data_IF_150721580861
#
_entry.id   IF_150721580861
#
_cell.length_a   1.000
_cell.length_b   1.000
_cell.length_c   1.000
_cell.angle_alpha   90.00
_cell.angle_beta   90.00
_cell.angle_gamma   90.00
#
_symmetry.space_group_name_H-M   'P 1'
#
loop_
_entity.id
_entity.type
_entity.pdbx_description
1 polymer ?
#
# COMPACT_ATOMS: atom_id res chain seq x y z
N UNK A 1 13.79 6.57 -27.97
CA UNK A 1 13.86 8.20 -28.23
C UNK A 1 13.97 8.51 -26.58
N UNK A 2 15.28 9.14 -26.20
CA UNK A 2 15.56 8.66 -24.85
C UNK A 2 14.45 9.19 -23.52
N UNK A 3 14.72 8.93 -22.50
CA UNK A 3 13.59 9.12 -21.46
C UNK A 3 14.67 9.89 -20.42
N UNK A 4 14.57 11.47 -20.60
CA UNK A 4 14.90 12.70 -19.92
C UNK A 4 14.44 12.56 -18.08
N UNK A 5 15.19 11.98 -17.69
CA UNK A 5 15.29 12.62 -16.26
C UNK A 5 15.28 13.35 -15.78
N UNK A 6 13.70 13.60 -15.55
CA UNK A 6 13.67 15.11 -15.24
C UNK A 6 13.70 15.19 -13.68
N UNK A 7 14.83 15.33 -12.87
CA UNK A 7 15.38 15.96 -11.58
C UNK A 7 14.49 16.88 -10.94
N UNK A 8 13.70 16.92 -10.16
CA UNK A 8 13.28 18.48 -9.70
C UNK A 8 14.89 19.70 -9.51
N UNK A 9 14.37 20.44 -9.64
CA UNK A 9 15.27 21.64 -9.74
C UNK A 9 15.89 21.27 -8.31
N UNK A 10 17.39 21.42 -8.41
CA UNK A 10 18.39 21.04 -7.43
C UNK A 10 17.88 21.74 -5.83
N UNK A 11 17.37 23.05 -5.74
CA UNK A 11 16.98 23.20 -4.40
C UNK A 11 15.97 22.71 -3.48
N UNK A 12 14.74 21.79 -4.39
CA UNK A 12 13.80 21.50 -3.66
C UNK A 12 14.40 19.66 -3.13
N UNK A 13 15.21 19.41 -3.68
CA UNK A 13 15.60 17.81 -4.04
C UNK A 13 16.52 18.03 -2.35
N UNK A 14 17.26 19.13 -2.49
CA UNK A 14 18.38 19.22 -1.63
C UNK A 14 17.17 19.52 0.08
N UNK A 15 16.51 20.07 0.01
CA UNK A 15 15.50 20.60 1.07
C UNK A 15 14.74 18.99 1.81
N UNK A 16 14.56 18.18 0.41
CA UNK A 16 14.15 16.73 1.26
C UNK A 16 14.99 15.92 1.67
N UNK A 17 16.02 15.72 1.07
CA UNK A 17 17.75 15.30 1.56
C UNK A 17 17.91 15.75 3.21
N UNK A 18 17.88 17.47 3.00
CA UNK A 18 17.79 17.80 4.69
C UNK A 18 17.34 17.44 5.40
N UNK A 19 15.47 17.35 5.47
CA UNK A 19 14.68 16.89 5.90
C UNK A 19 14.82 15.31 6.52
N UNK A 20 15.27 14.18 5.33
CA UNK A 20 15.81 13.13 5.58
C UNK A 20 16.78 12.78 6.86
N UNK A 21 17.80 13.93 6.60
CA UNK A 21 19.31 13.84 7.22
C UNK A 21 18.65 14.70 8.82
N UNK A 22 17.86 15.42 8.54
CA UNK A 22 17.15 15.70 10.21
C UNK A 22 16.89 15.12 10.65
N UNK A 23 15.64 13.80 10.51
CA UNK A 23 15.01 13.30 10.75
C UNK A 23 16.46 11.70 11.75
N UNK A 24 17.18 11.95 10.88
CA UNK A 24 18.44 10.66 10.95
C UNK A 24 19.39 11.39 12.23
N UNK A 25 19.68 12.63 12.15
CA UNK A 25 19.97 13.31 12.90
C UNK A 25 19.38 13.60 14.29
N UNK A 26 18.26 13.76 14.10
CA UNK A 26 17.65 13.90 15.43
C UNK A 26 16.98 12.59 16.08
N UNK A 27 17.14 11.66 15.26
CA UNK A 27 17.40 10.10 16.14
C UNK A 27 18.32 9.81 16.74
N UNK A 28 19.34 10.15 16.34
CA UNK A 28 20.81 9.76 16.81
C UNK A 28 21.08 10.47 18.14
N UNK A 29 20.02 11.68 18.60
CA UNK A 29 20.00 12.53 19.65
C UNK A 29 19.04 11.59 21.18
N UNK A 30 18.12 11.02 20.33
CA UNK A 30 17.09 9.99 21.29
C UNK A 30 17.37 8.37 21.28
N UNK A 31 18.69 8.27 20.65
CA UNK A 31 19.18 7.19 21.33
C UNK A 31 19.67 6.92 22.40
N UNK A 32 19.58 8.12 23.24
CA UNK A 32 20.10 7.86 24.76
C UNK A 32 19.34 7.51 25.90
N UNK A 33 17.46 7.65 25.60
CA UNK A 33 16.68 7.82 26.38
C UNK A 33 15.77 6.28 26.34
N UNK A 34 16.12 5.88 24.99
CA UNK A 34 15.59 4.30 24.71
C UNK A 34 15.95 2.93 25.49
N UNK A 35 15.29 3.06 26.70
CA UNK A 35 15.20 1.65 27.30
C UNK A 35 14.92 0.19 26.83
N UNK A 36 15.44 -0.51 25.70
CA UNK A 36 15.06 -1.61 24.78
C UNK A 36 14.38 -2.39 25.54
N UNK A 37 14.26 -2.55 27.13
CA UNK A 37 13.70 -3.42 27.98
C UNK A 37 12.15 -4.07 28.12
N UNK A 38 11.30 -3.68 27.31
CA UNK A 38 9.60 -4.01 27.24
C UNK A 38 9.42 -4.63 25.80
N UNK A 39 9.95 -5.36 24.95
CA UNK A 39 9.14 -5.55 24.30
C UNK A 39 7.80 -6.80 25.09
N UNK A 40 6.69 -5.47 24.78
CA UNK A 40 5.51 -6.42 25.34
C UNK A 40 4.89 -7.47 24.35
N UNK A 41 5.05 -8.62 25.01
CA UNK A 41 4.92 -10.24 24.27
C UNK A 41 2.81 -9.68 24.13
N UNK A 42 2.82 -9.80 23.28
CA UNK A 42 0.75 -9.53 22.54
C UNK A 42 0.63 -11.16 21.63
N UNK A 43 -0.69 -11.20 22.41
CA UNK A 43 -1.09 -12.33 22.21
C UNK A 43 -1.19 -12.69 20.47
N UNK A 44 -1.41 -13.19 19.00
CA UNK A 44 -1.68 -13.24 17.83
C UNK A 44 -3.70 -13.23 17.91
N UNK A 45 -3.84 -12.37 16.72
CA UNK A 45 -5.27 -12.14 17.28
C UNK A 45 -5.62 -13.08 15.40
N UNK A 46 -6.75 -13.57 15.08
CA UNK A 46 -7.41 -14.11 14.05
C UNK A 46 -9.08 -13.09 13.83
N UNK A 47 -9.85 -13.04 13.26
CA UNK A 47 -11.15 -12.78 12.99
C UNK A 47 -11.81 -13.44 13.95
N UNK A 48 -13.05 -12.54 14.92
CA UNK A 48 -13.97 -13.56 15.56
C UNK A 48 -15.03 -14.39 14.71
N UNK A 49 -15.18 -13.76 13.43
CA UNK A 49 -15.93 -14.13 12.62
C UNK A 49 -15.47 -14.13 10.94
N UNK A 50 -16.26 -15.18 10.37
CA UNK A 50 -16.19 -14.42 8.60
C UNK A 50 -16.57 -13.56 8.14
N UNK A 51 -16.08 -12.47 6.84
CA UNK A 51 -16.82 -11.96 6.21
C UNK A 51 -16.30 -11.94 4.92
N UNK A 52 -17.46 -11.12 3.87
CA UNK A 52 -16.87 -11.70 2.73
C UNK A 52 -17.24 -10.52 1.53
N UNK A 53 -16.52 -10.40 0.86
CA UNK A 53 -16.70 -9.02 -0.46
C UNK A 53 -16.86 -9.88 -1.55
N UNK A 54 -17.48 -8.98 -2.69
CA UNK A 54 -17.70 -9.25 -4.11
C UNK A 54 -17.48 -7.88 -4.72
N UNK A 55 -17.14 -8.24 -5.96
CA UNK A 55 -16.52 -6.72 -6.60
C UNK A 55 -15.38 -7.27 -7.87
N UNK A 56 -15.59 -6.16 -8.77
CA UNK A 56 -14.35 -5.62 -9.85
C UNK A 56 -12.98 -5.83 -9.36
N UNK A 57 -12.24 -6.55 -10.36
CA UNK A 57 -10.69 -6.55 -9.72
C UNK A 57 -10.27 -5.53 -10.93
N UNK A 58 -9.52 -4.02 -10.59
CA UNK A 58 -9.03 -2.94 -11.21
C UNK A 58 -9.05 -3.14 -12.40
N UNK A 59 -7.40 -4.24 -12.82
CA UNK A 59 -6.62 -4.26 -13.68
C UNK A 59 -8.02 -5.73 -14.50
N UNK A 60 -8.32 -6.25 -13.94
CA UNK A 60 -8.64 -7.75 -15.04
C UNK A 60 -10.40 -7.38 -14.92
N UNK A 61 -10.98 -6.64 -14.76
CA UNK A 61 -12.34 -6.40 -14.57
C UNK A 61 -13.13 -7.28 -14.45
N UNK A 62 -12.79 -8.64 -13.69
CA UNK A 62 -13.31 -9.90 -13.50
C UNK A 62 -14.38 -9.62 -12.33
N UNK A 63 -15.18 -10.08 -12.20
CA UNK A 63 -15.95 -10.26 -10.29
C UNK A 63 -15.39 -11.30 -9.87
N UNK A 64 -14.77 -10.72 -8.45
CA UNK A 64 -14.49 -11.87 -7.60
C UNK A 64 -15.19 -11.82 -6.61
N UNK A 65 -15.53 -12.99 -5.93
CA UNK A 65 -15.88 -12.88 -4.64
C UNK A 65 -14.59 -13.17 -3.81
N UNK A 66 -14.32 -12.62 -2.68
CA UNK A 66 -13.32 -12.50 -1.24
C UNK A 66 -14.44 -13.11 -0.19
N UNK A 67 -13.43 -14.35 0.35
CA UNK A 67 -13.65 -14.31 1.74
C UNK A 67 -12.66 -14.21 3.05
N UNK A 68 -13.04 -14.06 4.03
CA UNK A 68 -12.10 -13.97 4.97
C UNK A 68 -12.47 -15.02 6.16
N UNK A 69 -11.48 -15.63 6.79
CA UNK A 69 -11.92 -17.11 7.61
C UNK A 69 -10.89 -16.67 8.63
N UNK A 70 -11.45 -16.63 9.94
CA UNK A 70 -10.53 -17.49 11.47
C UNK A 70 -9.39 -18.25 10.32
N UNK A 71 -8.41 -18.25 11.12
CA UNK A 71 -7.36 -19.06 10.65
C UNK A 71 -6.53 -19.29 11.96
N UNK A 72 -5.78 -20.52 12.31
CA UNK A 72 -4.93 -20.80 13.29
C UNK A 72 -3.98 -20.28 14.16
N UNK A 73 -3.42 -19.99 15.14
CA UNK A 73 -2.33 -19.33 15.43
C UNK A 73 -0.79 -19.68 14.36
N UNK A 74 -0.23 -18.77 13.96
CA UNK A 74 1.24 -18.89 13.14
C UNK A 74 0.99 -19.53 12.21
N UNK A 75 -0.34 -18.99 11.64
CA UNK A 75 -0.61 -19.46 10.28
C UNK A 75 -0.07 -18.26 9.20
N UNK A 76 -0.29 -17.25 10.16
CA UNK A 76 0.42 -16.10 9.26
C UNK A 76 -1.15 -15.57 8.05
N UNK A 77 -1.03 -14.11 6.87
CA UNK A 77 -1.72 -14.30 5.90
C UNK A 77 -1.94 -15.49 4.92
N UNK A 78 -2.80 -15.92 4.57
CA UNK A 78 -2.66 -17.58 3.52
C UNK A 78 -3.57 -16.49 2.39
N UNK A 79 -3.11 -16.86 1.34
CA UNK A 79 -4.16 -16.74 -0.09
C UNK A 79 -4.48 -17.24 -0.28
N UNK A 80 -5.41 -18.64 -0.88
CA UNK A 80 -6.23 -19.92 -1.81
C UNK A 80 -7.01 -19.34 -2.71
N UNK A 81 -6.78 -19.61 -4.00
CA UNK A 81 -7.31 -19.70 -5.19
C UNK A 81 -8.21 -20.65 -5.27
N UNK A 82 -9.22 -20.29 -4.86
CA UNK A 82 -10.55 -21.58 -4.72
C UNK A 82 -11.07 -21.84 -6.45
N UNK A 83 -10.87 -21.08 -7.59
CA UNK A 83 -11.36 -21.50 -8.59
C UNK A 83 -10.27 -22.32 -9.20
N UNK A 84 -9.13 -22.40 -8.81
CA UNK A 84 -7.99 -23.43 -9.16
C UNK A 84 -7.85 -24.72 -8.77
N UNK A 85 -7.37 -25.98 -9.76
CA UNK A 85 -7.89 -26.98 -9.31
C UNK A 85 -6.58 -27.36 -7.83
N UNK A 86 -7.48 -28.57 -7.41
CA UNK A 86 -6.29 -28.17 -5.67
C UNK A 86 -6.57 -27.11 -4.59
N UNK A 87 -7.11 -26.16 -5.13
CA UNK A 87 -7.39 -24.54 -4.69
C UNK A 87 -5.70 -24.52 -3.74
N UNK A 88 -4.95 -24.41 -4.16
CA UNK A 88 -3.34 -23.87 -3.69
C UNK A 88 -3.34 -22.40 -2.89
N UNK A 89 -2.64 -22.91 -2.08
CA UNK A 89 -2.67 -22.13 -0.60
C UNK A 89 -1.29 -21.31 -0.58
N UNK A 90 -1.02 -20.50 -0.29
CA UNK A 90 0.17 -19.88 0.30
C UNK A 90 0.61 -18.87 1.04
N UNK A 91 1.51 -18.28 1.74
CA UNK A 91 1.17 -17.21 2.94
C UNK A 91 1.55 -15.90 1.65
N UNK A 92 0.85 -14.87 1.89
CA UNK A 92 0.94 -13.82 1.56
C UNK A 92 3.02 -13.00 1.67
N UNK A 93 3.28 -13.27 1.90
CA UNK A 93 5.01 -12.88 2.02
C UNK A 93 5.47 -12.61 0.75
N UNK A 94 6.89 -11.65 0.99
CA UNK A 94 7.37 -11.11 0.16
C UNK A 94 8.64 -11.86 -0.88
N UNK A 95 8.55 -13.38 -0.61
CA UNK A 95 9.30 -13.76 -1.08
C UNK A 95 8.49 -14.68 -2.60
N UNK A 96 7.55 -14.49 -2.25
CA UNK A 96 6.52 -14.99 -3.69
C UNK A 96 6.03 -13.60 -4.75
N UNK A 97 6.51 -12.15 -4.21
CA UNK A 97 6.22 -11.22 -5.61
C UNK A 97 6.89 -11.09 -6.41
N UNK A 98 5.88 -11.39 -7.25
CA UNK A 98 6.42 -11.56 -8.93
C UNK A 98 6.91 -10.34 -9.88
N UNK A 99 5.39 -9.20 -9.47
CA UNK A 99 5.27 -8.50 -10.06
C UNK A 99 4.43 -6.81 -9.62
N UNK A 100 5.17 -5.76 -9.71
CA UNK A 100 4.76 -4.45 -9.18
C UNK A 100 4.40 -3.48 -9.91
N UNK A 101 4.06 -3.59 -10.78
CA UNK A 101 3.33 -2.85 -12.11
C UNK A 101 2.38 -2.42 -11.80
N UNK A 102 1.68 -1.74 -11.35
CA UNK A 102 0.03 -0.76 -10.88
C UNK A 102 -0.28 -1.35 -9.67
N UNK A 103 0.43 -2.45 -9.07
CA UNK A 103 0.07 -3.10 -7.70
C UNK A 103 0.64 -4.16 -7.64
N UNK A 104 0.26 -4.89 -6.30
CA UNK A 104 1.50 -5.87 -5.75
C UNK A 104 1.01 -6.94 -6.17
N UNK A 105 1.90 -7.85 -6.59
CA UNK A 105 1.31 -9.41 -7.02
C UNK A 105 2.05 -10.49 -6.67
N UNK A 106 1.35 -11.29 -5.85
CA UNK A 106 2.36 -12.61 -5.17
C UNK A 106 2.08 -13.71 -6.88
N UNK A 107 2.79 -14.83 -6.56
CA UNK A 107 2.65 -15.55 -8.07
C UNK A 107 3.34 -16.88 -7.64
N UNK A 108 2.99 -17.97 -7.64
CA UNK A 108 3.68 -19.34 -7.57
C UNK A 108 3.01 -20.19 -8.46
N UNK A 109 3.99 -20.69 -9.34
CA UNK A 109 3.14 -21.71 -10.31
C UNK A 109 1.80 -20.79 -11.19
N UNK A 110 1.04 -21.61 -11.06
CA UNK A 110 -0.13 -21.04 -11.44
C UNK A 110 -1.37 -20.23 -9.98
N UNK A 111 -0.57 -20.56 -8.89
CA UNK A 111 -1.53 -19.33 -7.95
C UNK A 111 -1.08 -18.18 -8.21
N UNK A 112 -1.65 -17.05 -8.52
CA UNK A 112 -1.70 -15.69 -8.73
C UNK A 112 -2.56 -14.94 -8.14
N UNK A 113 -1.99 -13.58 -7.68
CA UNK A 113 -3.22 -12.94 -6.70
C UNK A 113 -2.43 -11.45 -6.78
N UNK A 114 -2.91 -10.48 -7.62
CA UNK A 114 -2.55 -8.94 -7.48
C UNK A 114 -3.42 -8.07 -6.83
N UNK A 115 -2.88 -7.06 -6.90
CA UNK A 115 -3.71 -5.36 -5.86
C UNK A 115 -3.84 -6.12 -4.05
N UNK A 116 -2.99 -6.60 -3.81
CA UNK A 116 -3.20 -7.49 -2.31
C UNK A 116 -2.87 -6.55 -1.23
N UNK A 117 -1.98 -5.01 -1.72
CA UNK A 117 -1.38 -4.17 -0.56
C UNK A 117 -2.79 -3.67 -0.01
N UNK A 118 -3.79 -3.21 -0.24
CA UNK A 118 -5.13 -2.49 0.15
C UNK A 118 -5.47 -3.71 1.35
N UNK A 119 -5.91 -4.79 1.06
CA UNK A 119 -5.94 -5.78 2.26
C UNK A 119 -4.99 -5.97 2.95
N UNK A 120 -4.09 -6.23 3.03
CA UNK A 120 -3.00 -6.02 3.49
C UNK A 120 -2.60 -5.19 4.45
N UNK A 121 -1.99 -3.90 4.21
CA UNK A 121 -2.48 -3.32 4.76
C UNK A 121 -3.51 -2.74 6.09
N UNK A 122 -4.74 -3.20 5.70
CA UNK A 122 -6.17 -2.83 6.75
C UNK A 122 -6.00 -4.25 7.52
N UNK A 123 -5.51 -5.31 7.19
CA UNK A 123 -4.81 -6.28 8.40
C UNK A 123 -3.91 -6.67 9.11
N UNK A 124 -3.11 -6.07 8.59
CA UNK A 124 -1.93 -5.21 9.14
C UNK A 124 -2.35 -4.05 10.37
N UNK A 125 -2.58 -2.92 10.00
CA UNK A 125 -3.26 -1.67 10.73
C UNK A 125 -4.41 -2.36 11.93
N UNK A 126 -5.23 -3.04 11.19
CA UNK A 126 -6.14 -3.88 12.52
C UNK A 126 -5.75 -4.96 13.30
N UNK A 127 -4.62 -5.34 13.20
CA UNK A 127 -3.54 -6.19 13.82
C UNK A 127 -4.25 -7.81 14.16
N UNK A 128 -4.60 -8.17 12.65
CA UNK A 128 -4.84 -9.97 12.36
C UNK A 128 -3.62 -9.97 12.27
N UNK A 129 -3.44 -10.92 12.89
CA UNK A 129 -2.16 -12.20 12.66
C UNK A 129 -2.37 -13.40 11.98
N UNK A 130 -3.33 -13.98 11.63
CA UNK A 130 -3.60 -14.90 10.77
C UNK A 130 -5.25 -15.17 10.35
N UNK A 131 -4.77 -15.29 8.87
CA UNK A 131 -6.47 -15.09 8.34
C UNK A 131 -6.24 -15.58 6.81
N UNK A 132 -7.29 -16.86 6.62
CA UNK A 132 -7.23 -17.20 5.33
C UNK A 132 -7.94 -16.37 4.63
N UNK A 133 -7.55 -16.22 3.26
CA UNK A 133 -8.47 -15.09 2.13
C UNK A 133 -8.72 -16.05 1.49
N UNK A 134 -9.94 -16.41 0.85
CA UNK A 134 -10.30 -17.06 -0.41
C UNK A 134 -10.79 -16.12 -1.67
N UNK A 135 -10.28 -16.80 -2.88
CA UNK A 135 -10.59 -15.95 -4.27
C UNK A 135 -10.86 -16.81 -5.09
N UNK A 136 -11.81 -16.65 -5.97
CA UNK A 136 -12.70 -16.80 -6.82
C UNK A 136 -11.81 -16.41 -8.40
N UNK A 137 -10.70 -15.76 -8.67
CA UNK A 137 -9.95 -15.08 -9.39
C UNK A 137 -8.81 -14.60 -8.75
N UNK A 138 -8.05 -14.23 -10.18
CA UNK A 138 -6.18 -13.54 -9.74
C UNK A 138 -6.45 -12.23 -9.15
N UNK A 139 -7.06 -11.58 -9.02
CA UNK A 139 -6.68 -9.98 -8.02
C UNK A 139 -7.78 -9.78 -6.68
N UNK A 140 -8.16 -9.26 -5.99
CA UNK A 140 -8.25 -8.59 -5.00
C UNK A 140 -9.33 -7.83 -5.62
N UNK A 141 -10.92 -7.98 -5.18
CA UNK A 141 -11.74 -6.92 -5.48
C UNK A 141 -11.72 -5.51 -4.98
N UNK A 142 -11.42 -4.15 -5.85
CA UNK A 142 -10.79 -2.66 -5.58
C UNK A 142 -11.21 -2.21 -4.63
N UNK A 143 -12.89 -2.31 -4.65
CA UNK A 143 -13.89 -2.01 -3.64
C UNK A 143 -14.29 -0.26 -3.73
N UNK A 144 -13.99 0.64 -3.36
CA UNK A 144 -13.86 2.03 -3.66
C UNK A 144 -11.93 2.89 -3.87
N UNK A 145 -11.46 1.94 -3.61
CA UNK A 145 -9.86 1.53 -3.98
C UNK A 145 -9.28 2.22 -2.69
N UNK A 146 -9.48 2.23 -1.57
CA UNK A 146 -9.22 2.49 -0.33
C UNK A 146 -9.27 1.42 0.51
N UNK A 147 -8.71 1.15 1.87
CA UNK A 147 -8.61 -0.01 2.81
C UNK A 147 -10.15 0.12 3.94
N UNK A 148 -10.89 1.23 3.31
CA UNK A 148 -12.23 1.44 3.80
C UNK A 148 -12.83 0.08 4.87
N UNK A 149 -13.21 -0.37 3.37
CA UNK A 149 -14.09 -1.72 3.62
C UNK A 149 -13.63 -2.49 4.57
N UNK A 150 -12.25 -3.05 3.98
CA UNK A 150 -11.65 -4.08 4.92
C UNK A 150 -11.96 -3.80 6.40
N UNK A 151 -11.46 -2.40 6.84
CA UNK A 151 -11.76 -2.11 8.08
C UNK A 151 -12.95 -1.68 8.84
N UNK A 152 -14.08 -1.44 8.19
CA UNK A 152 -14.96 -1.72 8.36
C UNK A 152 -15.80 -2.88 8.83
N UNK A 153 -15.28 -4.12 7.80
CA UNK A 153 -15.44 -5.24 8.16
C UNK A 153 -15.02 -6.54 9.11
N UNK A 154 -13.96 -5.69 9.53
CA UNK A 154 -13.02 -6.39 10.56
C UNK A 154 -13.46 -5.93 11.83
N UNK A 155 -13.65 -4.42 11.64
CA UNK A 155 -14.44 -3.94 13.26
C UNK A 155 -15.97 -4.43 13.53
N UNK A 156 -16.71 -4.78 12.42
CA UNK A 156 -17.95 -5.48 12.60
C UNK A 156 -17.65 -6.61 12.87
N UNK A 157 -16.78 -7.45 12.82
CA UNK A 157 -16.80 -9.10 12.91
C UNK A 157 -16.15 -8.94 14.26
N UNK A 158 -15.04 -8.29 14.88
CA UNK A 158 -13.96 -8.31 15.67
C UNK A 158 -12.96 -9.19 15.50
N UNK A 159 -12.62 -9.15 16.40
CA UNK A 159 -10.95 -9.83 16.78
C UNK A 159 -11.03 -11.15 17.84
N UNK A 160 -10.32 -11.98 17.68
CA UNK A 160 -10.44 -13.24 18.62
C UNK A 160 -8.95 -13.13 18.99
N UNK A 161 -8.26 -13.15 20.37
CA UNK A 161 -7.44 -13.58 21.08
C UNK A 161 -6.64 -15.08 20.80
N UNK A 162 -5.33 -14.86 20.74
CA UNK A 162 -4.97 -16.52 20.25
C UNK A 162 -3.72 -16.35 21.42
N UNK A 163 -3.94 -17.73 21.65
CA UNK A 163 -3.06 -18.49 22.81
C UNK A 163 -1.52 -18.44 22.25
N UNK A 164 -0.94 -17.47 21.50
CA UNK A 164 0.17 -17.79 20.86
C UNK A 164 1.07 -16.39 20.72
N UNK A 165 2.04 -16.09 21.00
CA UNK A 165 2.78 -14.90 20.88
C UNK A 165 2.74 -14.32 19.59
N UNK A 166 2.84 -12.81 19.35
CA UNK A 166 3.40 -11.86 17.85
C UNK A 166 4.19 -12.28 17.52
N UNK A 167 4.39 -12.76 16.06
CA UNK A 167 5.93 -12.01 15.86
C UNK A 167 6.29 -11.04 15.44
N UNK A 168 6.97 -10.47 16.17
CA UNK A 168 7.61 -9.20 16.49
C UNK A 168 8.81 -9.11 16.01
N UNK A 169 9.53 -8.15 14.97
CA UNK A 169 10.59 -7.45 15.54
C UNK A 169 11.14 -6.49 15.46
N UNK A 170 11.97 -6.11 16.60
CA UNK A 170 12.33 -4.95 16.85
C UNK A 170 13.40 -4.14 15.80
N UNK A 171 13.32 -3.29 15.48
CA UNK A 171 14.94 -3.05 14.67
C UNK A 171 15.44 -2.11 15.51
N UNK A 172 16.76 -2.45 16.00
CA UNK A 172 17.72 -2.07 16.92
C UNK A 172 18.93 -0.77 16.33
N UNK A 173 18.90 -1.22 14.82
CA UNK A 173 20.18 -0.15 13.92
C UNK A 173 19.23 0.57 12.87
N UNK A 174 19.52 1.38 12.55
CA UNK A 174 19.25 2.20 11.36
C UNK A 174 19.65 1.21 10.13
N UNK A 175 18.45 1.14 9.00
CA UNK A 175 18.53 0.17 8.24
C UNK A 175 18.49 1.62 7.22
N UNK A 176 19.24 1.29 5.58
CA UNK A 176 19.18 2.35 4.66
C UNK A 176 18.98 1.33 3.08
N UNK A 177 17.81 1.52 2.72
CA UNK A 177 17.97 1.44 1.09
C UNK A 177 18.04 2.31 0.46
N UNK A 178 18.35 2.11 -1.00
CA UNK A 178 17.83 3.39 -1.61
C UNK A 178 18.38 2.94 -3.42
N UNK A 179 17.67 3.13 -4.32
CA UNK A 179 17.55 3.04 -5.61
C UNK A 179 18.29 3.77 -6.53
N UNK A 180 18.80 3.26 -7.62
CA UNK A 180 19.58 4.41 -8.97
C UNK A 180 18.40 5.55 -9.01
N UNK A 181 17.16 5.32 -9.06
CA UNK A 181 15.92 6.10 -9.65
C UNK A 181 16.30 7.24 -8.41
N UNK A 182 17.21 7.56 -7.15
CA UNK A 182 16.88 8.34 -6.22
C UNK A 182 15.53 7.94 -5.19
N UNK A 183 14.72 6.74 -5.02
CA UNK A 183 13.59 6.10 -4.04
C UNK A 183 14.64 5.95 -2.82
N UNK A 184 14.21 6.31 -1.50
CA UNK A 184 14.87 6.10 -0.43
C UNK A 184 13.80 5.59 0.95
N UNK A 185 14.30 4.81 1.68
CA UNK A 185 13.65 3.96 2.64
C UNK A 185 14.93 3.50 4.17
N UNK A 186 14.12 4.71 4.66
CA UNK A 186 14.87 4.65 6.19
C UNK A 186 13.99 3.77 7.69
N UNK A 187 14.67 2.83 7.84
CA UNK A 187 13.97 1.74 8.99
C UNK A 187 14.81 2.13 10.22
N UNK A 188 14.29 2.95 10.85
CA UNK A 188 14.93 2.96 12.18
C UNK A 188 14.40 2.92 13.36
N UNK A 189 14.90 2.35 14.84
CA UNK A 189 14.57 1.89 15.76
C UNK A 189 13.08 2.58 16.28
N UNK A 190 12.19 1.86 16.78
CA UNK A 190 10.46 2.55 16.99
C UNK A 190 10.05 1.47 18.63
N UNK A 191 9.58 2.26 19.54
CA UNK A 191 8.99 0.92 20.73
C UNK A 191 7.60 0.58 19.17
N UNK A 192 7.18 0.84 18.94
CA UNK A 192 6.08 0.74 18.21
C UNK A 192 6.37 1.25 16.50
N UNK A 193 5.16 0.59 15.84
CA UNK A 193 5.11 1.06 14.29
C UNK A 193 4.66 2.34 14.01
N UNK A 194 5.68 3.28 13.48
CA UNK A 194 5.02 4.29 12.55
C UNK A 194 5.81 4.77 11.61
N UNK A 195 5.01 5.06 10.69
CA UNK A 195 5.72 5.20 9.32
C UNK A 195 5.17 6.70 8.80
N UNK A 196 5.98 7.20 7.88
CA UNK A 196 5.94 8.52 6.78
C UNK A 196 6.41 8.24 5.25
N UNK A 197 5.83 8.82 4.42
CA UNK A 197 6.13 8.67 3.13
C UNK A 197 6.13 11.02 2.48
N UNK A 198 6.83 10.48 1.75
CA UNK A 198 6.85 11.67 0.73
C UNK A 198 7.20 11.44 -0.44
N UNK A 199 6.13 11.93 -1.30
CA UNK A 199 5.95 12.01 -2.64
C UNK A 199 6.37 12.92 -3.67
N UNK A 200 6.76 12.56 -4.95
CA UNK A 200 7.19 13.78 -5.63
C UNK A 200 6.77 13.59 -7.23
N UNK A 201 6.33 14.34 -7.33
CA UNK A 201 5.72 14.21 -8.91
C UNK A 201 6.30 15.96 -9.66
N UNK A 202 6.09 15.31 -10.80
CA UNK A 202 6.54 16.68 -11.90
C UNK A 202 5.25 17.37 -12.07
N UNK A 203 4.12 17.61 -11.51
CA UNK A 203 3.33 18.11 -11.61
C UNK A 203 2.56 19.26 -9.86
N UNK A 204 2.34 20.47 -11.13
CA UNK A 204 1.70 21.68 -10.31
C UNK A 204 0.37 21.48 -9.41
N UNK A 205 -0.06 20.76 -9.83
CA UNK A 205 -0.94 19.90 -8.48
C UNK A 205 -0.82 19.07 -8.05
N UNK A 206 0.45 17.89 -7.75
CA UNK A 206 0.71 17.07 -6.97
C UNK A 206 1.64 17.39 -6.37
N UNK A 207 2.63 17.82 -7.14
CA UNK A 207 4.14 18.62 -6.46
C UNK A 207 4.32 17.09 -5.49
N UNK A 208 5.39 17.86 -4.44
CA UNK A 208 5.54 17.25 -3.34
C UNK A 208 4.97 17.48 -2.17
N UNK A 209 4.17 16.38 -1.97
CA UNK A 209 3.14 15.69 -0.50
C UNK A 209 3.69 14.69 0.13
N UNK A 210 3.25 14.91 1.92
CA UNK A 210 4.18 13.91 2.78
C UNK A 210 2.72 14.06 3.40
N UNK A 211 2.79 12.31 3.84
CA UNK A 211 1.97 11.39 4.70
C UNK A 211 2.68 10.89 5.70
N UNK A 212 2.33 11.24 7.25
CA UNK A 212 2.88 10.64 8.28
C UNK A 212 2.00 9.71 9.10
N UNK A 213 1.90 8.75 9.66
CA UNK A 213 1.16 7.99 10.72
C UNK A 213 2.06 7.63 11.84
N UNK A 214 1.46 8.15 13.29
CA UNK A 214 2.38 7.66 14.33
C UNK A 214 2.15 6.52 15.02
N UNK A 215 0.86 6.16 15.16
CA UNK A 215 0.65 5.21 15.40
C UNK A 215 -0.20 4.26 14.58
N UNK A 216 -0.47 3.05 14.39
CA UNK A 216 -1.81 2.21 13.97
C UNK A 216 -2.41 2.26 14.45
N UNK A 217 -3.00 2.93 15.62
CA UNK A 217 -4.59 2.87 15.95
C UNK A 217 -5.08 4.04 15.31
N UNK A 218 -4.66 4.99 14.72
CA UNK A 218 -4.83 6.06 14.27
C UNK A 218 -4.89 5.58 12.75
N UNK A 219 -4.54 4.91 11.78
CA UNK A 219 -5.10 4.08 11.30
C UNK A 219 -6.13 4.90 10.10
N UNK A 220 -7.20 4.06 10.62
CA UNK A 220 -8.93 4.09 10.14
C UNK A 220 -9.26 5.59 10.07
N UNK A 221 -9.05 6.67 11.48
CA UNK A 221 -9.15 8.09 10.89
C UNK A 221 -8.24 8.87 10.19
N UNK A 222 -6.77 8.42 9.53
CA UNK A 222 -6.08 8.76 9.18
C UNK A 222 -5.50 8.28 7.68
N UNK A 223 -6.20 7.01 7.56
CA UNK A 223 -5.67 6.46 5.90
C UNK A 223 -6.55 5.52 5.51
N UNK A 224 -7.67 4.63 6.46
CA UNK A 224 -8.42 4.27 5.55
C UNK A 224 -9.19 4.42 4.40
N UNK A 225 -9.50 5.70 4.04
CA UNK A 225 -9.92 6.71 3.26
C UNK A 225 -9.36 6.77 1.92
N UNK A 226 -8.22 6.53 1.84
CA UNK A 226 -6.90 7.21 0.88
C UNK A 226 -7.40 6.70 -0.17
N UNK A 227 -7.85 6.98 -1.09
CA UNK A 227 -8.07 5.76 -2.54
C UNK A 227 -6.95 5.55 -2.95
N UNK A 228 -6.25 4.56 -4.12
CA UNK A 228 -5.76 4.42 -5.18
C UNK A 228 -5.83 5.67 -6.11
N UNK A 229 -5.18 6.24 -7.02
CA UNK A 229 -5.37 7.59 -8.01
C UNK A 229 -4.72 7.35 -9.48
N UNK A 230 -4.48 7.71 -10.15
CA UNK A 230 -4.68 7.72 -11.06
C UNK A 230 -3.97 9.26 -12.41
N UNK A 231 -3.02 9.64 -12.95
CA UNK A 231 -3.33 10.60 -13.66
C UNK A 231 -3.89 10.26 -15.34
N UNK A 232 -4.50 11.30 -15.64
CA UNK A 232 -5.34 11.45 -16.58
C UNK A 232 -4.56 11.10 -18.29
N UNK A 233 -3.41 11.79 -17.95
CA UNK A 233 -2.41 11.69 -19.16
C UNK A 233 -2.21 9.84 -19.10
N UNK A 234 -1.93 8.84 -17.97
CA UNK A 234 -2.07 7.74 -17.91
C UNK A 234 -2.76 7.02 -18.37
N UNK A 235 -4.02 7.47 -18.23
CA UNK A 235 -5.43 6.79 -18.17
C UNK A 235 -6.02 6.68 -20.07
N UNK A 236 -5.38 8.05 -20.90
CA UNK A 236 -6.13 8.36 -21.57
C UNK A 236 -5.38 7.32 -22.82
N UNK A 237 -4.15 6.83 -22.53
CA UNK A 237 -3.69 5.65 -24.49
C UNK A 237 -4.61 4.46 -23.76
N UNK A 238 -4.89 4.11 -22.54
CA UNK A 238 -5.01 2.90 -22.36
C UNK A 238 -6.77 3.00 -22.39
N UNK A 239 -7.29 3.92 -22.43
CA UNK A 239 -8.69 3.80 -22.65
C UNK A 239 -9.36 3.98 -24.19
N UNK A 240 -7.84 4.23 -24.97
CA UNK A 240 -7.77 4.09 -26.15
C UNK A 240 -8.30 2.50 -26.84
N UNK A 241 -7.31 1.90 -26.30
CA UNK A 241 -6.99 0.95 -26.03
C UNK A 241 -7.68 -0.02 -25.58
N UNK A 242 -8.94 0.21 -25.02
CA UNK A 242 -9.36 -0.57 -24.13
C UNK A 242 -9.21 -1.78 -23.49
N UNK A 243 -8.05 -0.98 -22.37
CA UNK A 243 -7.17 -1.33 -21.43
C UNK A 243 -8.04 -1.01 -20.19
N UNK A 244 -8.61 -0.68 -19.77
CA UNK A 244 -8.86 -0.21 -18.48
C UNK A 244 -10.49 -1.17 -18.36
N UNK A 245 -10.52 -1.90 -17.57
CA UNK A 245 -11.22 -3.38 -17.57
C UNK A 245 -12.47 -2.84 -16.20
N UNK A 246 -11.89 -2.31 -15.14
CA UNK A 246 -12.34 -2.31 -13.50
C UNK A 246 -12.70 -1.16 -13.37
N UNK A 247 -11.58 -0.07 -13.86
CA UNK A 247 -11.19 0.94 -13.45
C UNK A 247 -12.41 2.18 -13.61
N UNK A 248 -12.99 3.06 -12.28
CA UNK A 248 -14.00 4.12 -12.32
C UNK A 248 -13.43 5.44 -11.44
N UNK A 249 -14.60 6.05 -11.36
CA UNK A 249 -14.11 7.57 -10.68
C UNK A 249 -14.68 7.04 -9.68
N UNK A 250 -15.77 5.57 -8.97
CA UNK A 250 -16.35 5.30 -7.88
C UNK A 250 -14.98 4.68 -6.99
N UNK A 251 -14.12 4.06 -7.83
CA UNK A 251 -12.63 2.97 -7.40
C UNK A 251 -11.59 3.84 -7.75
N UNK A 252 -11.10 4.81 -7.86
CA UNK A 252 -9.70 5.55 -7.91
C UNK A 252 -10.22 7.25 -8.17
N UNK A 253 -8.83 7.39 -7.47
CA UNK A 253 -9.35 9.09 -7.79
C UNK A 253 -8.36 9.61 -8.69
N UNK A 254 -9.26 10.02 -9.99
CA UNK A 254 -8.60 10.41 -11.12
C UNK A 254 -8.47 11.87 -10.88
N UNK A 255 -6.33 12.03 -11.23
CA UNK A 255 -6.50 13.29 -11.36
C UNK A 255 -5.77 14.01 -12.78
N UNK A 256 -6.31 15.02 -13.31
CA UNK A 256 -6.19 15.77 -14.58
C UNK A 256 -5.57 17.05 -14.15
N UNK A 257 -4.02 16.54 -14.53
CA UNK A 257 -3.05 17.34 -13.97
C UNK A 257 -2.31 18.06 -15.00
N UNK A 258 -2.36 18.07 -16.37
CA UNK A 258 -1.09 18.32 -17.45
C UNK A 258 -2.72 18.87 -18.83
N UNK A 259 -2.84 19.55 -19.40
CA UNK A 259 -3.73 19.99 -20.40
C UNK A 259 -4.04 19.09 -21.26
N UNK A 260 -4.89 18.82 -21.89
CA UNK A 260 -5.17 18.26 -23.12
C UNK A 260 -6.36 18.61 -24.39
N UNK A 261 -7.08 18.38 -25.14
CA UNK A 261 -7.27 19.16 -26.48
C UNK A 261 -9.10 18.89 -25.59
N UNK A 262 -9.58 19.53 -26.09
CA UNK A 262 -10.93 18.92 -25.26
C UNK A 262 -12.16 18.13 -26.10
N UNK A 263 -11.53 17.51 -26.79
CA UNK A 263 -12.08 16.45 -28.02
C UNK A 263 -11.07 14.87 -26.96
N UNK A 264 -10.17 15.07 -26.54
CA UNK A 264 -9.64 14.03 -26.31
C UNK A 264 -9.97 13.83 -24.84
N UNK A 265 -10.26 15.05 -24.24
CA UNK A 265 -11.06 15.00 -22.65
C UNK A 265 -12.36 14.54 -22.42
N UNK A 266 -13.21 15.11 -23.76
CA UNK A 266 -14.54 14.41 -24.02
C UNK A 266 -14.79 13.44 -24.19
N UNK A 267 -13.82 12.86 -25.15
CA UNK A 267 -14.15 11.04 -25.28
C UNK A 267 -13.45 10.07 -24.13
N UNK A 268 -12.48 11.31 -22.81
CA UNK A 268 -12.63 10.54 -21.94
C UNK A 268 -13.90 10.49 -20.89
N UNK A 269 -14.25 11.71 -21.09
CA UNK A 269 -15.53 11.54 -19.91
C UNK A 269 -17.02 10.51 -20.41
N UNK A 270 -16.78 10.92 -21.98
CA UNK A 270 -17.44 9.73 -22.41
C UNK A 270 -17.45 8.40 -22.07
N UNK A 271 -16.27 8.22 -22.70
CA UNK A 271 -15.88 6.65 -21.80
C UNK A 271 -16.10 6.16 -20.20
N UNK A 272 -15.90 7.23 -19.72
CA UNK A 272 -15.80 7.04 -18.39
C UNK A 272 -17.33 7.03 -17.29
N UNK A 273 -18.68 7.47 -18.51
CA UNK A 273 -19.59 8.06 -18.11
C UNK A 273 -20.07 9.46 -16.97
N UNK A 274 -18.83 9.92 -17.72
CA UNK A 274 -18.71 11.32 -16.53
C UNK A 274 -19.67 12.47 -17.13
N UNK A 275 -19.66 13.63 -16.15
CA UNK A 275 -20.01 15.15 -16.71
C UNK A 275 -19.01 15.40 -17.49
N UNK A 276 -18.84 16.17 -18.73
CA UNK A 276 -17.85 16.88 -19.44
C UNK A 276 -16.98 17.84 -18.74
N UNK A 277 -16.02 18.17 -18.79
CA UNK A 277 -15.33 18.85 -18.14
C UNK A 277 -14.42 19.70 -19.09
N UNK A 278 -14.31 21.01 -18.60
CA UNK A 278 -13.61 21.98 -19.00
C UNK A 278 -11.94 21.69 -19.33
N UNK A 279 -11.48 21.43 -20.40
CA UNK A 279 -9.89 21.43 -20.75
C UNK A 279 -8.79 22.46 -20.07
N UNK A 280 -9.40 23.55 -19.66
CA UNK A 280 -8.95 24.57 -19.19
C UNK A 280 -8.81 24.27 -17.60
N UNK A 281 -9.67 23.70 -16.50
CA UNK A 281 -9.80 23.32 -15.32
C UNK A 281 -9.19 22.41 -14.74
N UNK A 282 -7.77 22.24 -14.67
CA UNK A 282 -6.51 21.06 -14.16
C UNK A 282 -7.39 20.77 -12.23
N UNK A 283 -7.53 19.52 -12.04
CA UNK A 283 -7.80 19.43 -10.81
C UNK A 283 -7.94 17.80 -10.80
N UNK A 284 -8.97 17.52 -9.11
CA UNK A 284 -8.91 16.34 -9.33
C UNK A 284 -10.51 15.81 -9.60
N UNK A 285 -10.67 15.04 -10.39
CA UNK A 285 -12.09 14.53 -10.94
C UNK A 285 -13.27 14.30 -9.58
N UNK A 286 -12.84 14.00 -8.78
CA UNK A 286 -14.19 13.65 -7.77
C UNK A 286 -13.32 14.14 -6.25
N UNK A 287 -13.74 14.83 -5.80
CA UNK A 287 -13.21 15.20 -4.09
C UNK A 287 -12.45 14.62 -3.52
N UNK A 288 -11.23 15.07 -2.61
CA UNK A 288 -10.66 14.60 -1.92
C UNK A 288 -11.13 14.06 -0.68
N UNK A 289 -10.56 12.88 -0.01
CA UNK A 289 -11.11 12.57 1.20
C UNK A 289 -10.36 12.88 2.31
N UNK A 290 -9.04 13.35 2.06
CA UNK A 290 -7.77 14.39 2.73
C UNK A 290 -7.07 15.06 1.76
N UNK A 291 -6.44 16.49 2.11
CA UNK A 291 -6.24 17.26 1.93
C UNK A 291 -4.41 16.76 0.96
N UNK A 292 -4.12 15.53 1.50
CA UNK A 292 -2.93 15.11 0.56
C UNK A 292 -3.66 13.34 0.36
N UNK A 293 -4.56 13.41 0.00
CA UNK A 293 -4.94 12.00 0.06
C UNK A 293 -3.52 11.01 -1.22
N UNK A 294 -3.40 11.42 -2.49
CA UNK A 294 -2.19 10.58 -2.74
C UNK A 294 -1.32 10.27 -2.08
N UNK A 295 -0.99 11.07 -1.14
CA UNK A 295 0.66 10.93 -0.28
C UNK A 295 0.13 9.61 0.97
N UNK A 296 -1.04 10.16 1.24
CA UNK A 296 -1.78 8.88 2.38
C UNK A 296 -1.87 7.73 1.76
N UNK A 297 -2.71 7.48 0.35
CA UNK A 297 -2.35 6.49 -0.19
C UNK A 297 -0.92 5.44 -0.51
N UNK A 298 0.02 6.33 -1.15
CA UNK A 298 1.05 5.87 -1.22
C UNK A 298 1.77 5.23 0.48
N UNK A 299 1.24 5.83 1.65
CA UNK A 299 1.93 5.62 3.24
C UNK A 299 0.69 4.26 3.11
N UNK A 300 -0.60 4.27 3.02
CA UNK A 300 -1.26 2.97 2.88
C UNK A 300 -1.01 1.64 1.91
N UNK A 301 -0.30 1.71 0.83
CA UNK A 301 0.94 1.34 0.04
C UNK A 301 1.94 0.60 0.86
N UNK A 302 2.56 1.45 1.76
CA UNK A 302 3.76 1.36 2.12
C UNK A 302 3.48 0.11 3.08
N UNK A 303 2.40 0.33 3.90
CA UNK A 303 1.99 -0.87 5.07
C UNK A 303 1.81 -1.74 4.43
N UNK A 304 1.25 -1.80 3.59
CA UNK A 304 0.74 -3.13 2.79
C UNK A 304 1.71 -4.25 1.99
N UNK A 305 2.64 -3.40 1.28
CA UNK A 305 3.98 -3.92 0.74
C UNK A 305 5.22 -4.16 1.94
N UNK A 306 5.14 -3.31 3.38
CA UNK A 306 6.25 -4.04 4.22
C UNK A 306 5.62 -4.96 5.13
N UNK A 307 4.16 -4.88 5.11
CA UNK A 307 3.57 -6.40 5.80
C UNK A 307 4.02 -7.70 5.12
N UNK A 308 4.22 -7.83 3.97
CA UNK A 308 4.51 -9.05 3.66
C UNK A 308 5.98 -9.36 4.20
N UNK A 309 7.07 -8.63 4.30
CA UNK A 309 8.16 -9.38 5.86
C UNK A 309 7.41 -10.45 6.84
N UNK A 310 6.21 -10.51 6.90
CA UNK A 310 5.08 -11.86 7.75
C UNK A 310 5.94 -11.22 9.50
N UNK A 311 6.07 -10.28 9.76
CA UNK A 311 6.22 -10.39 11.20
C UNK A 311 5.94 -8.74 11.39
N UNK A 312 5.21 -8.32 12.97
CA UNK A 312 5.24 -6.61 13.33
C UNK A 312 6.72 -6.60 13.46
N UNK A 313 6.74 -5.28 13.12
CA UNK A 313 7.30 -4.51 13.01
C UNK A 313 7.79 -3.35 14.23
N UNK A 314 8.78 -3.72 15.23
CA UNK A 314 9.05 -1.98 16.06
C UNK A 314 9.66 -1.37 15.54
N UNK A 315 9.70 -0.56 14.21
CA UNK A 315 10.06 0.72 13.77
C UNK A 315 9.31 2.02 13.06
N UNK A 316 10.28 3.01 12.90
CA UNK A 316 10.09 4.03 12.43
C UNK A 316 10.43 3.78 10.85
N UNK A 317 9.39 3.96 10.00
CA UNK A 317 9.58 3.46 8.36
C UNK A 317 9.48 5.20 7.80
N UNK A 318 10.49 5.62 7.26
CA UNK A 318 10.66 6.99 6.42
C UNK A 318 10.99 7.00 4.88
N UNK A 319 9.96 6.71 3.95
CA UNK A 319 9.99 6.64 3.02
C UNK A 319 10.14 7.88 2.06
N UNK A 320 11.29 7.95 0.89
CA UNK A 320 11.23 9.29 -0.10
C UNK A 320 10.65 8.71 -1.42
N UNK A 321 9.64 9.10 -2.34
CA UNK A 321 9.77 8.05 -3.31
C UNK A 321 9.41 6.97 -3.42
N UNK A 322 7.98 6.50 -2.92
CA UNK A 322 7.95 5.12 -2.09
C UNK A 322 7.20 4.34 -3.72
N UNK A 323 7.16 3.26 -3.92
CA UNK A 323 6.39 2.80 -4.91
C UNK A 323 6.70 1.30 -4.39
N UNK A 324 5.69 0.29 -5.25
CA UNK A 324 5.75 -1.05 -4.85
C UNK A 324 7.02 -1.79 -4.82
N UNK A 325 7.68 -1.36 -6.46
CA UNK A 325 8.70 -2.45 -6.39
C UNK A 325 9.94 -1.99 -5.93
N UNK A 326 9.78 -0.86 -5.30
CA UNK A 326 11.32 -0.54 -4.23
C UNK A 326 10.31 -1.12 -2.60
N UNK A 327 9.58 -0.55 -2.41
CA UNK A 327 8.91 -1.28 -0.98
C UNK A 327 8.92 -2.70 -0.69
N UNK A 328 8.85 -3.46 -2.05
CA UNK A 328 8.76 -4.58 -1.49
C UNK A 328 10.42 -5.32 -1.67
N UNK A 329 10.67 -4.68 -2.59
CA UNK A 329 12.90 -4.95 -2.62
C UNK A 329 13.19 -5.00 -0.67
N UNK A 330 12.50 -3.69 -0.75
CA UNK A 330 13.23 -3.57 0.61
C UNK A 330 12.81 -4.33 1.80
N UNK A 331 11.46 -4.82 1.81
CA UNK A 331 10.83 -5.58 2.13
C UNK A 331 11.30 -7.27 2.71
N UNK A 332 11.55 -7.87 1.13
CA UNK A 332 11.97 -8.93 0.82
C UNK A 332 13.55 -9.04 1.27
N UNK A 333 14.55 -7.85 1.31
CA UNK A 333 15.53 -7.81 2.02
C UNK A 333 15.76 -7.84 3.73
N UNK A 334 14.66 -6.90 4.31
CA UNK A 334 14.58 -7.07 5.68
C UNK A 334 14.38 -8.48 5.90
N UNK A 335 13.18 -9.14 5.03
CA UNK A 335 12.37 -10.26 5.45
C UNK A 335 13.80 -11.40 5.84
N UNK A 336 14.45 -11.58 4.69
CA UNK A 336 15.72 -11.90 4.65
C UNK A 336 17.07 -12.24 5.59
N UNK A 337 16.83 -10.71 6.11
CA UNK A 337 17.73 -10.32 7.27
C UNK A 337 16.92 -10.78 8.68
N UNK A 338 15.69 -11.06 8.64
CA UNK A 338 15.43 -11.18 10.20
C UNK A 338 14.91 -12.80 10.27
N UNK A 339 15.12 -13.55 8.68
CA UNK A 339 14.82 -14.92 8.71
C UNK A 339 16.50 -15.49 8.92
N UNK A 340 17.77 -14.41 8.73
CA UNK A 340 18.76 -15.05 8.99
C UNK A 340 19.65 -15.05 10.55
N UNK A 341 18.53 -14.33 11.32
CA UNK A 341 18.92 -13.86 12.48
C UNK A 341 18.19 -15.07 13.86
N UNK A 342 17.67 -15.26 13.11
CA UNK A 342 16.41 -16.70 13.75
C UNK A 342 17.12 -18.04 13.92
#
# INVERSE_FOLDING_TARGET
MSSSSFLPENNEYLHILKIFRTFALAFSLHKKIMNLSSIRTMNQHTLLSPFHFEGKGLHTGLHIHASFYPAAPNTGIRICRSDLEGQPTYPAVADYVAATERGTVLEYGEWKVSTVEHVLSALYAMGVDNCLITLDGPEMPILDGSAKYYIEAIEQVGLQEQDAPQKVYAITEKIEYTSEQGNQMLILPCDHYAAQVTICYPSALLGTQTAQLDDLADYKQQLSLARTFCLVREIEPLLRRGLIKGGDLQNALVIYETPMSQDDLDFMTDKLGQPRLDANQLGYLSPLNYPNEPARHKLLDLIGDMSLCGFRLQAQIVALRPGHSFNTKCCKQLREKILSEQ
#
